data_IF_773844268198
#
_entry.id   IF_773844268198
#
_cell.length_a   1.000
_cell.length_b   1.000
_cell.length_c   1.000
_cell.angle_alpha   90.00
_cell.angle_beta   90.00
_cell.angle_gamma   90.00
#
_symmetry.space_group_name_H-M   'P 1'
#
loop_
_entity.id
_entity.type
_entity.pdbx_description
1 polymer ?
#
# COMPACT_ATOMS: atom_id res chain seq x y z
N UNK A 1 10.18 -1.93 11.02
CA UNK A 1 11.61 -2.32 11.36
C UNK A 1 12.42 -0.93 10.81
N UNK A 2 13.43 -0.61 11.30
CA UNK A 2 14.17 0.86 10.92
C UNK A 2 15.41 0.02 11.00
N UNK A 3 16.46 0.69 10.45
CA UNK A 3 17.77 1.09 10.48
C UNK A 3 18.45 1.27 11.54
N UNK A 4 19.70 0.88 12.58
CA UNK A 4 20.86 1.50 13.41
C UNK A 4 21.84 1.24 13.02
N UNK A 5 22.80 2.54 13.28
CA UNK A 5 24.10 2.05 13.64
C UNK A 5 24.97 1.34 14.87
N UNK A 6 24.54 0.77 15.48
CA UNK A 6 24.72 -0.04 16.47
C UNK A 6 24.89 -1.30 15.94
N UNK A 7 25.66 -2.10 16.39
CA UNK A 7 26.44 -3.28 15.88
C UNK A 7 25.73 -4.20 16.41
N UNK A 8 25.06 -5.00 15.47
CA UNK A 8 23.76 -6.28 15.39
C UNK A 8 24.83 -7.18 16.68
N UNK A 9 23.33 -7.54 17.23
CA UNK A 9 23.09 -8.58 18.33
C UNK A 9 23.02 -9.82 18.32
N UNK A 10 22.59 -9.97 16.81
CA UNK A 10 22.78 -11.24 16.15
C UNK A 10 23.19 -11.83 14.98
N UNK A 11 24.06 -12.27 14.69
CA UNK A 11 24.78 -12.64 13.48
C UNK A 11 24.72 -13.51 12.83
N UNK A 12 24.25 -13.04 11.65
CA UNK A 12 24.01 -14.25 10.32
C UNK A 12 25.20 -14.90 9.92
N UNK A 13 25.48 -16.42 9.88
CA UNK A 13 26.38 -17.38 9.70
C UNK A 13 25.84 -18.51 8.68
N UNK A 14 27.13 -19.40 8.40
CA UNK A 14 26.79 -20.37 7.60
C UNK A 14 26.20 -21.30 8.57
N UNK A 15 26.58 -21.52 9.72
CA UNK A 15 26.15 -22.46 10.92
C UNK A 15 24.56 -22.10 11.45
N UNK A 16 24.05 -20.79 11.20
CA UNK A 16 23.06 -19.93 11.42
C UNK A 16 22.43 -19.23 10.25
N UNK A 17 22.04 -19.91 9.08
CA UNK A 17 21.74 -18.64 7.98
C UNK A 17 20.64 -17.74 8.46
N UNK A 18 19.73 -18.11 9.37
CA UNK A 18 18.25 -17.89 9.69
C UNK A 18 17.90 -17.74 11.57
N UNK A 19 17.33 -16.59 11.77
CA UNK A 19 16.54 -16.64 13.04
C UNK A 19 14.79 -16.45 12.89
N UNK A 20 14.53 -16.84 13.48
CA UNK A 20 13.04 -16.57 13.54
C UNK A 20 12.98 -15.89 14.81
N UNK A 21 12.25 -14.65 14.40
CA UNK A 21 11.65 -13.38 15.58
C UNK A 21 10.30 -13.45 15.46
N UNK A 22 9.54 -13.70 17.09
CA UNK A 22 8.40 -13.49 17.08
C UNK A 22 8.31 -12.34 18.01
N UNK A 23 7.31 -11.43 17.35
CA UNK A 23 6.19 -10.46 18.30
C UNK A 23 5.65 -11.15 19.57
N UNK A 24 5.98 -10.79 20.89
CA UNK A 24 5.47 -11.38 21.82
C UNK A 24 3.69 -10.70 21.79
N UNK A 25 3.30 -9.45 21.43
CA UNK A 25 1.95 -8.67 21.43
C UNK A 25 1.46 -8.91 19.90
N UNK A 26 2.52 -8.83 19.20
CA UNK A 26 1.54 -9.09 17.76
C UNK A 26 1.43 -10.31 16.98
N UNK A 27 1.77 -11.39 17.76
CA UNK A 27 2.00 -13.00 17.37
C UNK A 27 2.53 -13.18 15.89
N UNK A 28 3.03 -11.86 15.43
CA UNK A 28 3.90 -11.92 13.92
C UNK A 28 5.29 -12.73 14.22
N UNK A 29 5.31 -13.41 12.93
CA UNK A 29 6.82 -14.14 12.51
C UNK A 29 7.47 -13.73 11.75
N UNK A 30 8.71 -13.08 11.62
CA UNK A 30 9.38 -12.92 11.37
C UNK A 30 10.75 -13.85 10.85
N UNK A 31 11.27 -13.60 9.49
CA UNK A 31 12.70 -14.72 9.81
C UNK A 31 13.23 -13.89 9.01
N UNK A 32 14.81 -13.51 9.84
CA UNK A 32 15.79 -12.97 10.00
C UNK A 32 17.02 -13.50 8.95
N UNK A 33 17.34 -13.32 7.90
CA UNK A 33 18.57 -13.31 7.12
C UNK A 33 19.68 -12.68 7.04
N UNK A 34 19.58 -11.68 7.78
CA UNK A 34 20.43 -10.68 7.61
C UNK A 34 20.92 -9.97 9.11
N UNK A 35 22.30 -9.58 9.41
CA UNK A 35 22.15 -8.97 10.67
C UNK A 35 21.28 -8.12 11.58
N UNK A 36 21.12 -8.55 12.76
CA UNK A 36 20.48 -7.57 13.38
C UNK A 36 19.97 -7.68 14.86
N UNK A 37 19.30 -6.25 15.43
CA UNK A 37 19.34 -5.85 16.88
C UNK A 37 17.55 -6.09 16.84
N UNK A 38 17.25 -6.02 18.15
CA UNK A 38 15.63 -6.25 18.50
C UNK A 38 15.61 -5.34 19.54
N UNK A 39 14.34 -5.01 19.77
CA UNK A 39 13.54 -4.19 20.75
C UNK A 39 13.03 -5.10 21.91
N UNK A 40 12.30 -3.96 22.93
CA UNK A 40 11.38 -5.26 23.39
C UNK A 40 10.42 -5.73 22.92
N UNK A 41 9.61 -6.47 24.01
CA UNK A 41 8.32 -7.07 23.99
C UNK A 41 8.63 -8.60 22.30
N UNK A 42 9.90 -8.49 21.82
CA UNK A 42 10.21 -10.11 20.48
C UNK A 42 11.25 -11.09 21.46
N UNK A 43 10.82 -12.44 21.00
CA UNK A 43 11.89 -13.34 21.21
C UNK A 43 12.49 -13.58 19.63
N UNK A 44 13.61 -14.36 20.11
CA UNK A 44 14.35 -14.78 19.14
C UNK A 44 14.40 -16.21 19.34
N UNK A 45 14.84 -16.94 18.10
CA UNK A 45 14.85 -18.58 17.92
C UNK A 45 15.63 -18.69 16.88
N UNK A 46 16.36 -19.54 17.61
CA UNK A 46 17.36 -20.11 17.06
C UNK A 46 17.23 -21.73 16.07
N UNK A 47 16.76 -22.01 15.10
CA UNK A 47 16.75 -22.97 14.39
C UNK A 47 17.73 -24.28 14.98
N UNK A 48 17.18 -25.71 15.41
CA UNK A 48 17.68 -26.79 16.01
C UNK A 48 18.66 -27.10 15.12
N UNK A 49 18.25 -27.40 13.63
CA UNK A 49 18.69 -27.87 12.11
C UNK A 49 18.54 -26.95 11.38
N UNK A 50 19.30 -27.35 10.28
CA UNK A 50 19.70 -26.29 8.89
C UNK A 50 18.19 -26.25 8.16
N UNK A 51 17.23 -25.44 8.03
CA UNK A 51 16.02 -25.45 7.65
C UNK A 51 16.64 -24.87 6.32
N UNK A 52 15.61 -24.92 5.03
CA UNK A 52 15.69 -24.25 4.15
C UNK A 52 14.49 -22.69 4.46
N UNK A 53 14.72 -21.77 3.59
CA UNK A 53 14.20 -20.79 3.63
C UNK A 53 11.96 -20.99 3.88
N UNK A 54 11.93 -22.36 2.93
CA UNK A 54 10.17 -22.22 3.11
C UNK A 54 10.12 -23.11 4.17
N UNK A 55 10.60 -24.33 4.03
CA UNK A 55 10.66 -25.26 5.17
C UNK A 55 10.41 -24.12 6.49
N UNK A 56 10.90 -23.55 7.22
CA UNK A 56 10.68 -22.40 7.83
C UNK A 56 9.49 -21.66 7.86
N UNK A 57 8.93 -21.29 6.44
CA UNK A 57 8.12 -20.48 6.11
C UNK A 57 6.71 -21.61 6.75
N UNK A 58 6.70 -22.87 5.83
CA UNK A 58 5.65 -23.80 6.27
C UNK A 58 5.29 -23.99 7.90
N UNK A 59 6.54 -24.13 8.52
CA UNK A 59 6.52 -24.03 10.13
C UNK A 59 6.45 -22.93 11.14
N UNK A 60 7.13 -21.98 10.76
CA UNK A 60 6.02 -21.15 11.69
C UNK A 60 4.46 -20.59 11.04
N UNK A 61 4.05 -20.86 9.43
CA UNK A 61 2.90 -20.66 9.06
C UNK A 61 1.84 -21.52 9.85
N UNK A 62 2.32 -22.97 9.98
CA UNK A 62 1.43 -24.11 10.79
C UNK A 62 1.62 -23.72 12.34
N UNK A 63 2.62 -22.96 12.88
CA UNK A 63 2.79 -22.70 14.53
C UNK A 63 1.70 -21.50 14.35
N UNK A 64 1.99 -20.34 13.76
CA UNK A 64 0.77 -19.10 13.59
C UNK A 64 -0.55 -19.46 13.84
N UNK A 65 -1.13 -20.34 12.97
CA UNK A 65 -2.40 -20.48 13.24
C UNK A 65 -3.14 -21.57 14.17
N UNK A 66 -2.36 -22.53 15.17
CA UNK A 66 -2.27 -23.03 16.40
C UNK A 66 -2.37 -21.69 17.63
N UNK A 67 -1.77 -20.86 17.42
CA UNK A 67 -1.61 -19.73 18.64
C UNK A 67 -3.10 -18.59 18.38
N UNK A 68 -3.63 -19.30 19.93
CA UNK A 68 -5.11 -18.21 20.13
C UNK A 68 -5.27 -16.54 20.50
N UNK A 69 -5.57 -16.04 19.25
CA UNK A 69 -5.46 -14.37 20.00
C UNK A 69 -6.11 -14.21 20.91
N UNK A 70 -5.56 -13.67 22.11
CA UNK A 70 -5.65 -12.47 23.15
C UNK A 70 -5.88 -11.01 23.13
N UNK A 71 -5.86 -11.19 21.79
CA UNK A 71 -5.46 -9.56 21.70
C UNK A 71 -4.25 -8.93 22.04
N UNK A 72 -4.22 -7.80 22.42
CA UNK A 72 -3.41 -6.70 23.24
C UNK A 72 -2.32 -7.57 24.15
N UNK A 73 -2.37 -8.86 24.50
CA UNK A 73 -1.72 -9.70 25.42
C UNK A 73 -0.17 -10.68 24.82
N UNK A 74 0.97 -10.66 25.94
CA UNK A 74 2.29 -11.54 25.41
C UNK A 74 1.60 -12.55 25.42
N UNK A 75 2.05 -13.52 23.93
CA UNK A 75 1.43 -14.61 23.58
C UNK A 75 2.81 -15.48 23.40
N UNK A 76 3.61 -15.16 23.88
CA UNK A 76 5.02 -16.52 24.32
C UNK A 76 4.56 -17.18 25.30
N UNK A 77 3.92 -17.42 25.85
CA UNK A 77 3.53 -18.18 27.10
C UNK A 77 3.00 -19.57 26.69
N UNK A 78 1.68 -18.96 25.38
CA UNK A 78 0.87 -19.59 24.51
C UNK A 78 1.72 -20.23 23.65
N UNK A 79 2.48 -19.74 22.72
CA UNK A 79 2.80 -19.80 21.44
C UNK A 79 4.03 -20.95 21.36
N UNK A 80 5.14 -20.79 22.65
CA UNK A 80 5.92 -22.36 23.38
C UNK A 80 5.20 -23.87 23.65
N UNK A 81 4.00 -23.45 24.09
CA UNK A 81 3.19 -24.55 23.83
C UNK A 81 2.35 -25.45 23.01
N UNK A 82 2.14 -24.38 22.17
CA UNK A 82 1.45 -25.32 20.95
C UNK A 82 2.31 -26.12 19.88
N UNK A 83 1.42 -27.19 19.54
CA UNK A 83 1.78 -28.73 19.07
C UNK A 83 1.07 -27.98 17.35
N UNK A 84 2.18 -27.92 16.67
CA UNK A 84 2.03 -28.01 15.52
C UNK A 84 2.00 -29.49 14.65
N UNK A 85 1.12 -29.68 13.41
CA UNK A 85 1.19 -30.71 13.06
C UNK A 85 2.35 -30.20 11.55
N UNK A 86 2.92 -31.04 11.38
CA UNK A 86 3.78 -30.88 10.48
C UNK A 86 3.58 -32.43 9.31
N UNK A 87 3.91 -32.29 7.98
CA UNK A 87 3.54 -33.31 7.56
C UNK A 87 4.74 -34.54 6.99
N UNK A 88 4.34 -36.05 7.38
CA UNK A 88 5.47 -36.95 7.82
C UNK A 88 5.34 -37.95 6.34
N UNK A 89 6.09 -38.38 5.59
CA UNK A 89 6.31 -39.87 5.07
C UNK A 89 7.17 -40.77 5.54
N UNK A 90 7.31 -41.67 5.81
CA UNK A 90 7.65 -42.94 6.05
C UNK A 90 8.14 -42.65 7.69
N UNK A 91 7.05 -42.16 8.47
CA UNK A 91 7.35 -41.69 10.31
C UNK A 91 8.25 -40.49 10.22
N UNK A 92 8.67 -40.13 9.39
CA UNK A 92 9.71 -38.87 9.42
C UNK A 92 9.13 -37.24 8.97
N UNK A 93 9.26 -36.15 9.43
CA UNK A 93 8.94 -35.17 8.91
C UNK A 93 8.96 -35.07 7.05
N UNK A 94 8.11 -34.67 6.50
CA UNK A 94 8.42 -34.33 4.96
C UNK A 94 8.90 -33.48 4.72
N UNK A 95 10.21 -32.83 4.77
CA UNK A 95 10.13 -31.56 4.18
C UNK A 95 10.69 -31.23 2.62
N UNK A 96 10.28 -32.68 1.93
CA UNK A 96 10.55 -32.30 0.41
C UNK A 96 8.98 -32.04 0.10
N UNK A 97 7.75 -32.47 0.85
CA UNK A 97 6.55 -31.74 0.86
C UNK A 97 6.71 -30.61 0.80
N UNK A 98 7.16 -29.79 1.79
CA UNK A 98 7.30 -28.68 2.71
C UNK A 98 7.59 -27.34 1.60
N UNK A 99 8.84 -27.96 1.39
CA UNK A 99 9.67 -26.58 0.25
C UNK A 99 8.71 -26.83 -1.34
N UNK A 100 8.03 -28.19 -1.65
CA UNK A 100 7.33 -28.11 -2.73
C UNK A 100 5.92 -27.03 -2.70
N UNK A 101 5.43 -27.35 -1.74
CA UNK A 101 4.16 -26.32 -1.55
C UNK A 101 4.05 -24.90 -1.58
N UNK A 102 5.54 -25.05 -1.02
CA UNK A 102 5.55 -23.31 -0.53
C UNK A 102 6.14 -22.77 -1.74
N UNK A 103 6.68 -23.48 -2.69
CA UNK A 103 7.16 -23.31 -3.96
C UNK A 103 6.36 -23.08 -5.06
N UNK A 104 5.05 -24.13 -5.10
CA UNK A 104 3.73 -23.79 -5.39
C UNK A 104 2.93 -22.81 -5.17
N UNK A 105 3.03 -22.33 -4.05
CA UNK A 105 2.13 -21.08 -3.66
C UNK A 105 2.89 -19.80 -4.41
N UNK A 106 4.47 -19.60 -4.21
CA UNK A 106 5.13 -18.62 -4.75
C UNK A 106 5.11 -18.11 -6.16
N UNK A 107 5.15 -19.68 -6.52
CA UNK A 107 4.88 -19.41 -8.13
C UNK A 107 3.56 -18.73 -8.74
N UNK A 108 2.31 -19.38 -7.63
CA UNK A 108 1.32 -18.95 -7.77
C UNK A 108 1.15 -17.42 -8.00
N UNK A 109 1.44 -17.01 -6.70
CA UNK A 109 1.29 -15.08 -6.39
C UNK A 109 2.21 -14.50 -7.64
N UNK A 110 3.86 -15.21 -7.90
CA UNK A 110 4.83 -14.30 -9.06
C UNK A 110 3.13 -14.36 -10.26
N UNK A 111 3.10 -15.69 -10.74
CA UNK A 111 2.10 -15.06 -11.68
C UNK A 111 0.92 -14.17 -11.65
N UNK A 112 -0.23 -14.37 -10.37
CA UNK A 112 -0.92 -13.28 -10.28
C UNK A 112 -0.49 -11.84 -10.26
N UNK A 113 0.70 -11.32 -9.60
CA UNK A 113 1.26 -10.77 -9.65
C UNK A 113 1.95 -9.97 -11.05
N UNK A 114 2.25 -10.62 -12.11
CA UNK A 114 2.60 -10.55 -13.11
C UNK A 114 1.52 -10.16 -14.06
N UNK A 115 0.86 -10.99 -13.79
CA UNK A 115 -0.70 -11.03 -14.44
C UNK A 115 -1.06 -9.39 -14.49
N UNK A 116 -1.13 -8.92 -13.01
CA UNK A 116 -1.83 -7.87 -12.26
C UNK A 116 -1.11 -6.49 -13.33
N UNK A 117 0.20 -7.15 -13.32
CA UNK A 117 1.23 -5.83 -13.74
C UNK A 117 1.10 -5.39 -15.33
N UNK A 118 0.61 -6.53 -16.25
CA UNK A 118 0.21 -6.06 -17.15
C UNK A 118 -1.08 -5.84 -17.91
N UNK A 119 -2.25 -6.16 -16.99
CA UNK A 119 -3.50 -6.07 -17.05
C UNK A 119 -3.34 -4.19 -16.57
N UNK A 120 -2.81 -4.14 -15.50
CA UNK A 120 -2.57 -2.43 -15.00
C UNK A 120 -1.84 -1.72 -16.31
N UNK A 121 -1.10 -2.29 -16.61
CA UNK A 121 -0.09 -1.43 -17.84
C UNK A 121 0.86 -0.67 -16.90
N UNK A 122 1.28 -1.40 -15.68
CA UNK A 122 2.85 -1.13 -14.82
C UNK A 122 4.05 -2.03 -14.86
N UNK A 123 3.72 -3.14 -16.19
CA UNK A 123 5.21 -3.95 -16.41
C UNK A 123 5.96 -3.11 -17.27
N UNK A 124 5.53 -2.17 -17.36
CA UNK A 124 6.62 -1.03 -18.52
C UNK A 124 7.42 0.06 -17.19
N UNK A 125 8.44 -0.68 -16.85
CA UNK A 125 9.44 0.86 -16.11
C UNK A 125 9.98 0.80 -16.76
N UNK A 126 10.77 1.37 -18.00
CA UNK A 126 11.56 1.85 -18.97
C UNK A 126 10.87 3.69 -19.17
N UNK A 127 11.86 4.08 -18.68
CA UNK A 127 11.47 6.08 -18.86
C UNK A 127 11.66 6.48 -20.47
N UNK A 128 10.52 6.49 -20.81
CA UNK A 128 10.51 7.37 -22.19
C UNK A 128 11.95 8.96 -22.08
N UNK A 129 11.93 9.54 -23.26
CA UNK A 129 12.73 10.76 -22.75
C UNK A 129 12.50 11.88 -22.32
N UNK A 130 10.73 11.77 -22.60
CA UNK A 130 9.86 13.40 -22.29
C UNK A 130 10.15 13.09 -20.43
N UNK A 131 9.72 11.52 -20.19
CA UNK A 131 9.86 11.49 -18.95
C UNK A 131 10.73 11.52 -18.24
N UNK A 132 12.22 11.13 -18.73
CA UNK A 132 13.35 11.67 -18.20
C UNK A 132 13.63 13.48 -18.49
N UNK A 133 13.35 14.04 -19.15
CA UNK A 133 13.52 15.31 -18.95
C UNK A 133 12.45 15.90 -17.80
N UNK A 134 10.85 15.18 -17.80
CA UNK A 134 10.07 16.02 -16.49
C UNK A 134 10.95 15.11 -15.07
N UNK A 135 11.43 14.31 -15.43
CA UNK A 135 12.25 13.89 -14.01
C UNK A 135 13.17 15.23 -13.72
N UNK A 136 14.20 15.65 -14.81
CA UNK A 136 15.27 16.42 -14.72
C UNK A 136 15.08 17.64 -14.12
N UNK A 137 13.73 18.21 -14.96
CA UNK A 137 12.98 19.32 -14.58
C UNK A 137 12.49 19.34 -13.03
N UNK A 138 12.41 18.49 -12.62
CA UNK A 138 12.00 18.28 -11.02
C UNK A 138 12.78 17.78 -9.62
N UNK A 139 13.53 17.05 -10.57
CA UNK A 139 14.82 16.80 -9.51
C UNK A 139 16.23 17.24 -9.63
N UNK A 140 15.79 18.89 -9.20
CA UNK A 140 17.24 19.28 -8.81
C UNK A 140 17.76 19.44 -7.37
N UNK A 141 19.21 18.71 -7.24
CA UNK A 141 19.32 18.77 -5.44
C UNK A 141 19.31 19.93 -4.84
N UNK A 142 19.28 21.36 -5.95
CA UNK A 142 20.10 22.76 -5.16
C UNK A 142 18.71 23.30 -5.42
N UNK A 143 17.29 23.35 -5.89
CA UNK A 143 16.57 24.10 -5.99
C UNK A 143 16.76 24.74 -7.70
N UNK A 144 17.61 24.79 -8.08
CA UNK A 144 17.70 25.48 -9.20
C UNK A 144 17.20 25.39 -10.66
N UNK A 145 16.47 23.99 -11.04
CA UNK A 145 16.04 23.16 -12.26
C UNK A 145 14.64 23.16 -11.66
N UNK A 146 14.12 23.46 -10.69
CA UNK A 146 12.71 23.52 -10.44
C UNK A 146 12.28 25.05 -10.92
N UNK A 147 13.31 25.56 -11.19
CA UNK A 147 13.55 27.71 -11.99
C UNK A 147 12.73 27.43 -13.42
N UNK A 148 12.67 25.92 -14.02
CA UNK A 148 12.55 25.89 -15.25
C UNK A 148 11.11 25.36 -15.54
N UNK A 149 10.39 25.26 -14.70
CA UNK A 149 8.85 24.94 -14.95
C UNK A 149 8.24 25.94 -14.26
N UNK A 150 7.42 26.67 -14.57
CA UNK A 150 6.14 27.84 -14.46
C UNK A 150 5.41 27.51 -13.50
N UNK A 151 5.29 27.74 -12.45
CA UNK A 151 3.97 28.05 -11.47
C UNK A 151 2.81 28.77 -11.47
N UNK A 152 1.49 28.32 -12.11
CA UNK A 152 0.61 29.38 -11.46
C UNK A 152 0.06 29.21 -10.40
N UNK A 153 -0.35 30.04 -9.39
CA UNK A 153 -1.75 29.90 -8.47
C UNK A 153 -3.33 29.46 -8.77
N UNK A 154 -3.62 28.42 -8.26
CA UNK A 154 -4.91 28.40 -8.94
C UNK A 154 -5.79 27.63 -7.46
N UNK A 155 -6.93 28.28 -7.39
CA UNK A 155 -8.10 28.22 -5.81
C UNK A 155 -8.31 26.68 -6.07
N UNK A 156 -8.49 25.93 -5.36
CA UNK A 156 -8.99 24.74 -5.07
C UNK A 156 -10.84 24.48 -5.82
N UNK A 157 -11.51 25.41 -5.30
CA UNK A 157 -12.75 26.09 -5.82
C UNK A 157 -12.99 26.15 -7.25
N UNK A 158 -11.80 26.66 -7.89
CA UNK A 158 -12.26 26.97 -9.03
C UNK A 158 -12.17 25.83 -10.11
N UNK A 159 -11.38 24.79 -9.89
CA UNK A 159 -10.82 23.81 -10.16
C UNK A 159 -11.65 22.38 -10.43
N UNK A 160 -12.21 22.53 -9.13
CA UNK A 160 -13.17 21.20 -8.61
C UNK A 160 -14.52 21.07 -7.96
N UNK A 161 -15.46 20.95 -8.04
CA UNK A 161 -16.89 20.74 -7.18
C UNK A 161 -16.64 19.51 -6.09
N UNK A 162 -17.80 19.59 -5.35
CA UNK A 162 -17.73 18.72 -3.74
C UNK A 162 -18.94 18.24 -4.28
N UNK A 163 -18.98 16.86 -4.65
CA UNK A 163 -20.07 15.94 -4.88
C UNK A 163 -20.72 15.72 -3.61
N UNK A 164 -22.24 15.51 -3.92
CA UNK A 164 -22.80 14.62 -2.35
C UNK A 164 -23.96 13.53 -2.80
N UNK A 165 -22.99 12.55 -2.72
CA UNK A 165 -22.90 11.24 -3.03
C UNK A 165 -23.76 10.92 -1.70
N UNK A 166 -25.52 10.21 -1.64
CA UNK A 166 -25.98 9.69 -0.51
C UNK A 166 -26.09 7.79 -0.45
N UNK A 167 -26.34 7.70 0.90
CA UNK A 167 -26.95 6.00 0.85
C UNK A 167 -27.74 6.22 0.46
N UNK A 168 -28.10 5.55 -0.44
CA UNK A 168 -29.54 5.13 -1.43
C UNK A 168 -31.07 4.56 -0.71
N UNK A 169 -30.78 3.65 0.87
CA UNK A 169 -31.83 3.04 1.41
C UNK A 169 -32.17 4.18 2.51
N UNK A 170 -33.44 4.39 3.19
CA UNK A 170 -34.00 5.16 4.10
C UNK A 170 -33.38 5.01 5.37
N UNK A 171 -32.70 4.20 5.89
CA UNK A 171 -32.18 3.74 6.80
C UNK A 171 -30.41 3.06 6.91
N UNK A 172 -29.43 3.71 6.82
CA UNK A 172 -28.00 2.79 7.38
C UNK A 172 -28.23 2.01 8.35
N UNK A 173 -27.39 0.53 8.35
CA UNK A 173 -27.36 -0.31 9.30
C UNK A 173 -26.10 -0.62 9.24
N UNK A 174 -24.65 0.00 10.08
CA UNK A 174 -23.12 -0.45 9.84
C UNK A 174 -23.25 -1.97 10.16
N UNK A 175 -23.68 -2.60 11.14
CA UNK A 175 -23.44 -4.41 10.90
C UNK A 175 -23.95 -4.75 9.93
N UNK A 176 -24.75 -4.66 9.18
CA UNK A 176 -25.30 -5.30 8.07
C UNK A 176 -25.14 -4.43 6.11
N UNK A 177 -25.18 -3.38 6.41
CA UNK A 177 -24.68 -2.54 4.66
C UNK A 177 -23.46 -2.43 5.13
N UNK A 178 -22.27 -2.19 5.56
CA UNK A 178 -20.90 -2.25 5.31
C UNK A 178 -20.32 -3.55 5.33
N UNK A 179 -18.98 -4.15 4.92
CA UNK A 179 -17.89 -4.88 5.40
C UNK A 179 -16.70 -4.42 5.67
N UNK A 180 -15.98 -4.55 6.66
CA UNK A 180 -14.08 -4.22 6.64
C UNK A 180 -13.53 -4.93 5.91
N UNK A 181 -13.52 -6.20 5.05
CA UNK A 181 -13.27 -6.79 3.69
C UNK A 181 -13.61 -6.36 2.96
N UNK A 182 -13.20 -6.31 1.96
CA UNK A 182 -13.14 -6.80 0.28
C UNK A 182 -14.21 -8.04 0.46
N UNK A 183 -15.81 -8.45 -0.28
CA UNK A 183 -16.06 -9.50 -1.18
C UNK A 183 -16.87 -9.24 -2.42
N UNK A 184 -17.07 -10.01 -2.80
CA UNK A 184 -18.23 -10.29 -3.88
C UNK A 184 -19.23 -9.31 -3.84
N UNK A 185 -19.75 -9.20 -2.53
CA UNK A 185 -21.44 -8.65 -2.36
C UNK A 185 -20.75 -7.24 -1.94
N UNK A 186 -19.48 -6.64 -1.33
CA UNK A 186 -19.02 -5.74 -0.54
C UNK A 186 -18.12 -5.13 -1.45
N UNK A 187 -18.43 -4.72 -2.11
CA UNK A 187 -17.37 -4.81 -3.79
C UNK A 187 -16.79 -3.23 -3.93
N UNK A 188 -17.65 -2.00 -3.36
CA UNK A 188 -17.24 -0.82 -3.52
C UNK A 188 -16.88 -0.26 -2.24
N UNK A 189 -15.06 0.22 -2.51
CA UNK A 189 -14.96 1.30 -1.58
C UNK A 189 -15.98 2.32 -0.97
N UNK A 190 -15.37 2.61 0.86
CA UNK A 190 -16.19 3.65 1.40
C UNK A 190 -15.02 4.53 1.76
N UNK A 191 -14.96 5.56 1.39
CA UNK A 191 -13.92 6.60 2.40
C UNK A 191 -15.02 7.02 3.81
N UNK A 192 -13.95 7.32 4.88
CA UNK A 192 -14.54 7.84 5.90
C UNK A 192 -13.12 8.93 6.43
N UNK A 193 -13.08 8.91 7.45
CA UNK A 193 -12.16 9.54 8.37
C UNK A 193 -11.06 8.60 8.81
N UNK A 194 -10.20 8.22 7.88
CA UNK A 194 -8.83 7.47 7.55
C UNK A 194 -8.02 7.84 7.34
N UNK A 195 -6.54 7.20 8.21
CA UNK A 195 -5.18 7.89 7.99
C UNK A 195 -4.85 6.46 7.22
N UNK A 196 -4.37 6.71 5.83
CA UNK A 196 -3.89 5.63 5.05
C UNK A 196 -5.22 4.52 4.01
N UNK A 197 -4.18 3.50 4.08
CA UNK A 197 -5.28 2.78 3.01
C UNK A 197 -6.00 3.63 2.32
N UNK A 198 -5.34 4.28 1.69
CA UNK A 198 -6.09 5.39 0.39
C UNK A 198 -7.55 6.03 0.93
N UNK A 199 -8.07 6.18 2.09
CA UNK A 199 -8.84 6.62 2.95
C UNK A 199 -10.01 5.64 2.83
N UNK A 200 -9.97 4.63 2.06
CA UNK A 200 -10.90 3.36 2.06
C UNK A 200 -10.89 2.88 3.98
N UNK A 201 -11.97 2.74 4.56
CA UNK A 201 -12.23 2.38 6.22
C UNK A 201 -13.08 0.94 5.67
N UNK A 202 -14.38 1.38 4.68
CA UNK A 202 -15.25 0.14 4.87
C UNK A 202 -15.53 -0.51 2.87
N UNK A 203 -16.27 -1.16 3.02
CA UNK A 203 -17.06 -2.01 1.38
C UNK A 203 -18.55 -1.84 1.58
N UNK A 204 -18.99 -1.28 0.47
CA UNK A 204 -20.72 -1.48 0.77
C UNK A 204 -20.89 -2.16 -0.97
N UNK A 205 -22.26 -2.30 -0.49
CA UNK A 205 -23.09 -3.11 -2.06
C UNK A 205 -23.00 -1.27 -2.98
N UNK A 206 -22.69 -2.21 -4.34
CA UNK A 206 -23.03 -0.98 -5.48
C UNK A 206 -24.49 -0.29 -5.09
N UNK A 207 -25.47 -1.14 -5.25
CA UNK A 207 -26.84 -0.85 -5.07
C UNK A 207 -27.43 0.05 -4.14
N UNK A 208 -26.25 -0.18 -3.06
CA UNK A 208 -26.78 0.86 -1.43
C UNK A 208 -26.09 2.36 -1.38
N UNK A 209 -25.13 2.13 -2.11
CA UNK A 209 -24.77 3.70 -2.60
C UNK A 209 -24.55 4.46 -3.79
N UNK A 210 -24.50 5.68 -3.64
CA UNK A 210 -24.19 6.47 -4.96
C UNK A 210 -22.41 6.47 -4.82
N UNK A 211 -21.93 6.60 -5.89
CA UNK A 211 -20.76 6.66 -6.47
C UNK A 211 -19.99 7.41 -7.19
N UNK A 212 -18.83 7.88 -7.07
CA UNK A 212 -18.26 8.09 -8.05
C UNK A 212 -16.99 7.85 -8.38
N UNK A 213 -16.17 7.94 -9.32
CA UNK A 213 -14.65 7.83 -10.25
C UNK A 213 -14.20 9.08 -10.79
N UNK A 214 -12.93 8.86 -10.57
CA UNK A 214 -11.99 9.78 -11.00
C UNK A 214 -12.36 11.27 -10.13
N UNK A 215 -12.68 10.99 -8.87
CA UNK A 215 -12.37 11.94 -7.54
C UNK A 215 -11.38 12.05 -6.55
N UNK A 216 -10.46 12.84 -5.71
CA UNK A 216 -10.47 13.07 -4.62
C UNK A 216 -10.76 13.16 -3.34
N UNK A 217 -10.45 12.49 -2.57
CA UNK A 217 -11.07 12.10 -1.30
C UNK A 217 -10.27 13.41 -0.13
N UNK A 218 -11.35 14.18 0.28
CA UNK A 218 -10.78 14.72 1.33
C UNK A 218 -11.13 14.44 2.85
N UNK A 219 -10.62 14.28 3.83
CA UNK A 219 -11.16 13.79 5.35
C UNK A 219 -11.29 15.49 5.60
N UNK A 220 -12.84 15.27 6.21
CA UNK A 220 -13.50 16.46 6.56
C UNK A 220 -12.78 16.82 8.64
N UNK A 221 -13.30 15.24 8.87
CA UNK A 221 -12.61 15.78 10.50
C UNK A 221 -12.49 14.28 11.51
N UNK A 222 -11.43 13.77 11.44
CA UNK A 222 -10.80 12.65 11.85
C UNK A 222 -9.56 12.27 12.52
N UNK A 223 -9.34 13.62 13.85
CA UNK A 223 -7.92 13.90 14.49
C UNK A 223 -6.98 13.97 13.76
N UNK A 224 -6.09 12.73 13.63
CA UNK A 224 -4.79 12.45 13.18
C UNK A 224 -4.91 12.54 11.43
N UNK A 225 -6.12 11.93 11.25
CA UNK A 225 -6.46 12.07 9.93
C UNK A 225 -7.14 13.56 9.07
N UNK A 226 -7.31 14.37 9.76
CA UNK A 226 -7.90 15.19 9.48
C UNK A 226 -7.33 16.20 8.22
N UNK A 227 -8.08 16.51 6.99
CA UNK A 227 -7.18 17.41 5.91
C UNK A 227 -6.07 16.11 5.04
N UNK A 228 -6.28 14.85 5.28
CA UNK A 228 -5.69 13.86 4.30
C UNK A 228 -6.11 13.66 3.01
N UNK A 229 -5.69 13.49 2.33
CA UNK A 229 -6.24 13.72 0.76
C UNK A 229 -5.60 12.47 0.35
N UNK A 230 -6.89 12.01 -0.79
CA UNK A 230 -6.36 10.99 -1.12
C UNK A 230 -7.08 10.50 -2.64
N UNK A 231 -5.99 10.20 -3.89
CA UNK A 231 -6.85 10.37 -5.29
C UNK A 231 -7.66 8.44 -5.06
N UNK A 232 -9.07 8.77 -6.04
CA UNK A 232 -10.36 7.77 -6.00
C UNK A 232 -10.10 7.75 -7.54
N UNK A 233 -9.55 6.81 -8.32
CA UNK A 233 -9.54 6.89 -9.73
C UNK A 233 -11.19 5.67 -9.74
N UNK A 234 -10.95 4.78 -8.90
CA UNK A 234 -12.23 3.79 -9.27
C UNK A 234 -13.61 4.15 -8.31
N UNK A 235 -14.65 3.55 -8.82
CA UNK A 235 -15.99 3.99 -8.43
C UNK A 235 -15.90 3.68 -6.72
N UNK A 236 -16.07 5.01 -6.11
CA UNK A 236 -15.86 5.14 -4.32
C UNK A 236 -17.08 5.64 -3.74
N UNK A 237 -17.47 5.40 -2.72
CA UNK A 237 -18.68 6.13 -2.20
C UNK A 237 -18.36 6.47 -0.87
N UNK A 238 -19.09 7.25 -0.78
CA UNK A 238 -18.80 8.25 0.74
C UNK A 238 -19.69 7.57 1.95
N UNK A 239 -19.12 7.40 3.04
CA UNK A 239 -19.92 7.55 4.73
C UNK A 239 -19.80 8.95 5.37
N UNK A 240 -18.92 9.45 5.89
CA UNK A 240 -19.20 10.46 6.91
C UNK A 240 -17.64 10.67 7.02
N UNK A 241 -18.06 11.94 7.90
CA UNK A 241 -16.06 12.82 8.27
C UNK A 241 -15.44 12.97 6.72
N UNK A 242 -15.89 12.44 5.76
CA UNK A 242 -15.33 12.59 4.50
C UNK A 242 -15.79 12.68 3.60
N UNK A 243 -15.19 13.79 2.34
CA UNK A 243 -15.97 13.86 1.31
C UNK A 243 -15.07 14.11 -0.21
N UNK A 244 -16.10 13.42 -1.29
CA UNK A 244 -15.45 13.77 -2.64
C UNK A 244 -15.26 14.91 -3.08
N UNK A 245 -14.29 15.73 -3.99
CA UNK A 245 -14.23 16.54 -4.92
C UNK A 245 -14.31 15.92 -5.98
N UNK A 246 -14.36 16.25 -7.41
CA UNK A 246 -13.91 16.15 -9.16
C UNK A 246 -13.82 17.41 -9.62
N UNK A 247 -12.89 16.92 -9.94
CA UNK A 247 -12.25 18.31 -11.24
C UNK A 247 -13.10 18.55 -12.27
N UNK A 248 -13.17 19.68 -12.43
CA UNK A 248 -14.34 20.27 -13.65
C UNK A 248 -14.19 20.31 -14.82
N UNK A 249 -12.93 19.45 -15.30
CA UNK A 249 -11.98 19.26 -16.78
C UNK A 249 -11.73 17.81 -16.35
N UNK A 250 -11.60 17.17 -17.90
CA UNK A 250 -11.26 15.89 -18.07
C UNK A 250 -9.77 15.54 -17.24
N UNK A 251 -9.42 14.37 -16.67
CA UNK A 251 -8.67 13.92 -15.74
C UNK A 251 -8.23 12.30 -16.56
N UNK A 252 -6.99 12.18 -16.35
CA UNK A 252 -6.50 10.52 -16.33
C UNK A 252 -5.70 10.51 -14.87
N UNK A 253 -5.49 9.19 -14.59
CA UNK A 253 -4.69 8.72 -13.19
C UNK A 253 -3.92 9.71 -12.58
N UNK A 254 -2.60 10.15 -13.77
CA UNK A 254 -1.40 10.29 -13.27
C UNK A 254 -1.53 11.94 -12.90
N UNK A 255 -2.93 12.47 -13.56
CA UNK A 255 -3.23 14.33 -13.27
C UNK A 255 -4.07 14.23 -12.45
N UNK A 256 -4.88 13.46 -11.91
CA UNK A 256 -5.36 13.18 -10.47
C UNK A 256 -4.18 12.92 -9.44
N UNK A 257 -3.54 12.06 -9.40
CA UNK A 257 -2.38 11.79 -8.10
C UNK A 257 -1.49 13.03 -8.07
N UNK A 258 -1.36 13.99 -8.88
CA UNK A 258 -0.58 14.82 -8.96
C UNK A 258 -1.38 16.00 -8.43
N UNK A 259 -2.77 16.19 -8.97
CA UNK A 259 -3.34 17.20 -8.11
C UNK A 259 -4.07 16.67 -6.38
N UNK A 260 -4.18 15.24 -6.36
CA UNK A 260 -4.34 15.03 -5.08
C UNK A 260 -2.90 15.32 -3.89
N UNK A 261 -2.07 15.12 -4.16
CA UNK A 261 -0.62 15.48 -3.76
C UNK A 261 -0.89 17.07 -3.45
N UNK A 262 -0.56 17.64 -4.45
CA UNK A 262 -0.66 18.78 -4.47
C UNK A 262 -1.50 19.48 -4.05
N UNK A 263 -2.98 19.38 -3.49
CA UNK A 263 -4.10 19.52 -2.68
C UNK A 263 -3.88 18.94 -1.18
N UNK A 264 -3.24 17.93 -0.46
CA UNK A 264 -2.34 17.25 0.33
C UNK A 264 -1.46 18.14 0.88
N UNK A 265 -0.17 18.67 0.13
CA UNK A 265 0.44 19.63 0.69
C UNK A 265 -0.13 21.32 0.66
N UNK A 266 -0.56 21.46 0.14
CA UNK A 266 -0.99 22.88 0.50
C UNK A 266 -2.03 22.71 1.38
N UNK A 267 -2.97 21.85 1.98
CA UNK A 267 -4.14 21.83 3.20
C UNK A 267 -3.71 21.39 4.47
N UNK A 268 -2.56 20.17 4.42
CA UNK A 268 -2.27 19.20 5.64
C UNK A 268 -1.67 20.21 6.92
N UNK A 269 -1.13 21.15 7.07
CA UNK A 269 -0.37 21.83 7.75
C UNK A 269 -1.42 23.09 8.49
N UNK A 270 -2.38 23.36 7.77
CA UNK A 270 -3.60 24.11 8.09
C UNK A 270 -5.16 24.05 8.59
N UNK A 271 -5.17 22.30 8.60
CA UNK A 271 -5.79 21.60 9.38
C UNK A 271 -6.04 20.54 10.24
N UNK A 272 -6.39 20.68 10.90
CA UNK A 272 -6.50 19.25 12.19
C UNK A 272 -7.67 19.48 13.01
N UNK A 273 -7.49 19.20 14.70
CA UNK A 273 -8.68 18.57 15.37
C UNK A 273 -9.30 19.83 15.37
N UNK A 274 -8.93 21.22 15.72
CA UNK A 274 -9.74 22.52 16.31
C UNK A 274 -10.15 23.20 14.93
N UNK A 275 -9.46 23.06 13.94
CA UNK A 275 -10.01 23.53 12.41
C UNK A 275 -10.11 22.50 11.23
N UNK A 276 -11.28 22.15 11.38
CA UNK A 276 -11.60 21.09 10.08
C UNK A 276 -11.41 21.45 8.49
N UNK A 277 -10.86 20.75 8.38
CA UNK A 277 -11.44 20.77 6.55
C UNK A 277 -12.17 20.63 5.88
N UNK A 278 -13.45 21.18 6.17
CA UNK A 278 -14.77 21.51 5.28
C UNK A 278 -14.49 22.01 4.18
N UNK A 279 -15.19 21.67 3.43
CA UNK A 279 -15.13 22.62 1.53
C UNK A 279 -15.76 24.21 1.60
N UNK A 280 -16.14 24.99 2.23
CA UNK A 280 -16.06 26.27 2.31
C UNK A 280 -14.84 27.22 2.64
N UNK A 281 -13.78 25.87 3.47
CA UNK A 281 -12.52 26.16 3.63
C UNK A 281 -11.85 25.74 2.52
N UNK A 282 -11.50 24.51 2.83
CA UNK A 282 -11.08 24.17 1.56
C UNK A 282 -10.81 24.35 0.00
N UNK A 283 -12.09 25.07 -0.67
CA UNK A 283 -12.23 25.75 -2.06
C UNK A 283 -11.75 27.09 -1.71
N UNK A 284 -10.89 27.20 -1.30
CA UNK A 284 -10.46 29.03 -0.71
C UNK A 284 -9.14 29.14 -0.81
N UNK A 285 -9.02 27.53 -0.63
CA UNK A 285 -7.16 27.40 -0.72
C UNK A 285 -6.47 27.41 -1.74
N UNK A 286 -5.53 28.09 -2.07
CA UNK A 286 -4.32 27.99 -3.22
C UNK A 286 -3.84 27.23 -3.26
N UNK A 287 -3.38 26.29 -4.47
CA UNK A 287 -2.58 25.04 -4.68
C UNK A 287 -1.61 25.92 -5.88
N UNK A 288 -0.76 25.49 -6.30
CA UNK A 288 0.86 25.77 -7.52
C UNK A 288 0.40 24.53 -8.13
N UNK A 289 0.15 24.76 -9.51
CA UNK A 289 0.36 24.13 -10.83
C UNK A 289 1.14 24.32 -11.53
N UNK A 290 1.90 23.44 -12.35
CA UNK A 290 2.80 23.72 -13.34
C UNK A 290 2.23 24.75 -14.75
N UNK A 291 2.88 25.10 -15.32
CA UNK A 291 1.89 26.28 -15.97
C UNK A 291 3.06 26.42 -17.65
N UNK A 292 2.18 26.61 -18.60
CA UNK A 292 2.89 26.35 -19.99
C UNK A 292 1.54 27.77 -20.55
N UNK A 293 2.44 28.84 -21.44
CA UNK A 293 1.61 29.63 -22.09
C UNK A 293 0.69 30.30 -20.97
N UNK A 294 0.49 30.11 -20.15
CA UNK A 294 -0.35 30.58 -19.38
C UNK A 294 -1.43 30.00 -18.70
N UNK A 295 -1.26 28.44 -19.48
CA UNK A 295 -2.64 27.51 -18.70
C UNK A 295 -1.71 26.13 -17.90
N UNK A 296 -2.69 25.38 -17.36
CA UNK A 296 -2.20 24.60 -16.93
C UNK A 296 -1.87 23.38 -17.20
N UNK A 297 -0.41 23.20 -17.10
CA UNK A 297 0.71 21.97 -17.77
C UNK A 297 -0.11 20.94 -18.08
N UNK A 298 -0.87 20.30 -18.25
CA UNK A 298 -1.26 18.63 -18.01
C UNK A 298 -0.32 17.71 -18.19
N UNK A 299 0.26 17.66 -19.62
CA UNK A 299 1.11 17.19 -20.14
C UNK A 299 2.90 16.90 -19.22
N UNK A 300 3.01 18.01 -18.25
CA UNK A 300 3.69 17.95 -17.52
C UNK A 300 3.43 16.80 -16.20
N UNK A 301 2.40 17.11 -15.85
CA UNK A 301 1.97 16.34 -14.53
C UNK A 301 1.58 15.05 -14.88
N UNK A 302 1.48 14.66 -16.49
CA UNK A 302 1.44 13.79 -16.93
C UNK A 302 2.50 12.37 -16.90
N UNK A 303 3.69 12.66 -17.60
CA UNK A 303 4.62 12.65 -17.62
C UNK A 303 5.44 12.27 -16.01
N UNK A 304 5.60 13.49 -15.81
CA UNK A 304 6.29 13.58 -14.32
C UNK A 304 5.80 12.71 -13.29
N UNK A 305 4.28 12.49 -13.00
CA UNK A 305 3.91 11.02 -12.26
C UNK A 305 3.67 9.83 -12.99
N UNK A 306 4.06 9.73 -14.52
CA UNK A 306 4.58 8.59 -15.14
C UNK A 306 5.51 7.31 -14.66
N UNK A 307 6.77 8.94 -14.90
CA UNK A 307 7.61 8.37 -14.52
C UNK A 307 8.11 8.11 -13.21
N UNK A 308 7.68 8.79 -11.84
CA UNK A 308 7.63 8.46 -11.09
C UNK A 308 7.20 7.01 -10.44
N UNK A 309 5.96 6.21 -11.08
CA UNK A 309 5.16 5.39 -11.15
C UNK A 309 6.28 4.03 -11.65
N UNK A 310 6.87 4.82 -12.87
CA UNK A 310 7.86 3.23 -13.53
C UNK A 310 9.07 3.28 -12.58
N UNK A 311 9.66 4.25 -11.67
CA UNK A 311 10.85 4.17 -10.91
C UNK A 311 10.46 3.22 -9.61
N UNK A 312 9.06 3.63 -8.90
CA UNK A 312 8.57 3.43 -7.45
C UNK A 312 8.00 1.59 -8.18
N UNK A 313 7.64 1.42 -9.58
CA UNK A 313 7.38 -0.33 -9.72
C UNK A 313 8.44 -0.92 -9.87
N UNK A 314 9.59 -0.54 -10.66
CA UNK A 314 10.65 -1.08 -11.23
C UNK A 314 11.04 -2.18 -11.08
N UNK A 315 11.29 -1.95 -9.51
CA UNK A 315 12.29 -3.12 -8.51
C UNK A 315 11.39 -4.65 -8.80
N UNK A 316 9.51 -3.92 -8.59
CA UNK A 316 8.88 -5.11 -8.61
C UNK A 316 8.78 -5.99 -9.37
N UNK A 317 8.83 -5.75 -11.10
CA UNK A 317 8.53 -5.46 -11.95
C UNK A 317 9.86 -6.53 -12.52
N UNK A 318 11.15 -6.20 -12.07
CA UNK A 318 12.61 -6.93 -12.31
C UNK A 318 12.55 -8.01 -11.10
N UNK A 319 11.97 -8.20 -10.32
CA UNK A 319 11.70 -9.61 -9.50
C UNK A 319 11.01 -10.63 -9.95
N UNK A 320 9.74 -10.47 -10.26
CA UNK A 320 9.04 -10.74 -10.92
C UNK A 320 9.40 -11.59 -12.43
N UNK A 321 10.11 -10.86 -12.99
CA UNK A 321 10.79 -11.72 -14.04
C UNK A 321 11.81 -12.43 -13.69
N UNK A 322 12.34 -11.71 -12.97
CA UNK A 322 13.61 -12.87 -12.19
C UNK A 322 12.70 -14.06 -11.90
N UNK A 323 11.93 -14.47 -11.24
CA UNK A 323 11.34 -15.29 -10.84
C UNK A 323 11.03 -16.14 -11.82
N UNK A 324 9.68 -15.54 -12.39
CA UNK A 324 9.18 -16.26 -14.03
C UNK A 324 10.32 -16.95 -14.71
N UNK A 325 11.56 -15.96 -14.83
CA UNK A 325 12.80 -16.91 -15.79
C UNK A 325 13.19 -18.00 -14.76
N UNK A 326 13.55 -17.81 -13.80
CA UNK A 326 13.88 -19.25 -12.95
C UNK A 326 13.57 -20.33 -12.76
N UNK A 327 11.88 -19.88 -12.71
CA UNK A 327 10.69 -21.46 -12.98
C UNK A 327 11.23 -21.70 -14.31
N UNK A 328 10.94 -20.76 -15.28
CA UNK A 328 10.98 -21.53 -16.77
C UNK A 328 12.12 -22.18 -17.30
N UNK A 329 13.37 -21.74 -17.07
CA UNK A 329 14.63 -22.63 -16.82
C UNK A 329 14.65 -23.84 -16.23
N UNK A 330 14.21 -24.05 -14.69
CA UNK A 330 14.02 -25.39 -13.97
C UNK A 330 13.13 -25.88 -15.10
N UNK A 331 12.10 -25.48 -15.57
CA UNK A 331 11.13 -26.52 -16.15
C UNK A 331 11.71 -27.21 -17.34
N UNK A 332 13.25 -26.47 -17.90
CA UNK A 332 13.05 -26.73 -19.42
C UNK A 332 14.56 -27.86 -19.07
N UNK A 333 15.14 -27.67 -18.05
CA UNK A 333 16.28 -28.33 -17.72
C UNK A 333 15.93 -29.82 -16.94
N UNK A 334 14.17 -30.59 -16.33
CA UNK A 334 13.47 -31.28 -15.94
C UNK A 334 12.91 -32.08 -17.06
#
# INVERSE_FOLDING_TARGET
>A
MGYTQILPTYVISEETPFYVVFGDHTRSFNIANTDFCVMDNVKILKPLQNYTLRELIFIISSWKNGIVDKGYSRHWSIAKEVKIQLPTKDGKIDFEFMDACIRELEEERIRELSAYLTVSGLDNYKLSSEEKEALDKFDSPLGEKLQNVQWGECRVGDLFEKLNLKFKKSTFNKATDISKTRTSEFNIPLINAKFGDNGIMYYGRKNDFETASMTIDIVNDGAISTASVYPQPQETGVLYNAYLIKPLFNVNNQILYFLSTTIQKSIKEKFGYENKAGWEKVKKESIQLPTKDGKIDFEFMELLISAVQKLVIKDVVLYADEKIQSTKKIVKES
#
